data_IF_574479659299
#
_entry.id   IF_574479659299
#
_cell.length_a   1.000
_cell.length_b   1.000
_cell.length_c   1.000
_cell.angle_alpha   90.00
_cell.angle_beta   90.00
_cell.angle_gamma   90.00
#
_symmetry.space_group_name_H-M   'P 1'
#
loop_
_entity.id
_entity.type
_entity.pdbx_description
1 polymer ?
#
# COMPACT_ATOMS: atom_id res chain seq x y z
N UNK A 1 -9.48 -9.18 -85.58
CA UNK A 1 -10.45 -8.95 -84.58
C UNK A 1 -10.20 -9.62 -83.18
N UNK A 2 -9.06 -9.03 -82.64
CA UNK A 2 -9.05 -10.03 -81.11
C UNK A 2 -8.11 -9.23 -79.95
N UNK A 3 -8.45 -7.58 -79.62
CA UNK A 3 -7.83 -7.23 -78.77
C UNK A 3 -8.64 -6.44 -77.95
N UNK A 4 -9.98 -6.03 -77.87
CA UNK A 4 -10.83 -5.38 -77.04
C UNK A 4 -11.47 -6.25 -76.04
N UNK A 5 -11.78 -7.72 -76.12
CA UNK A 5 -12.42 -8.79 -74.86
C UNK A 5 -11.39 -8.72 -74.00
N UNK A 6 -10.26 -9.31 -73.91
CA UNK A 6 -9.08 -9.80 -72.97
C UNK A 6 -8.60 -8.64 -71.99
N UNK A 7 -8.93 -7.42 -72.75
CA UNK A 7 -8.63 -6.10 -71.52
C UNK A 7 -9.80 -6.12 -70.56
N UNK A 8 -10.77 -6.11 -70.65
CA UNK A 8 -12.29 -6.74 -69.93
C UNK A 8 -11.80 -7.67 -69.18
N UNK A 9 -11.46 -8.75 -69.53
CA UNK A 9 -11.96 -10.37 -68.31
C UNK A 9 -10.73 -9.50 -67.25
N UNK A 10 -9.62 -8.96 -67.73
CA UNK A 10 -8.40 -8.68 -66.84
C UNK A 10 -8.79 -7.58 -65.82
N UNK A 11 -9.58 -6.74 -66.06
CA UNK A 11 -9.60 -5.56 -65.37
C UNK A 11 -11.25 -6.03 -64.56
N UNK A 12 -11.94 -6.80 -64.77
CA UNK A 12 -12.88 -7.48 -64.21
C UNK A 12 -12.05 -8.48 -62.97
N UNK A 13 -10.99 -9.09 -63.26
CA UNK A 13 -10.43 -10.28 -62.35
C UNK A 13 -9.80 -8.84 -61.45
N UNK A 14 -9.17 -8.25 -62.03
CA UNK A 14 -8.61 -7.03 -60.98
C UNK A 14 -9.53 -6.35 -60.09
N UNK A 15 -10.51 -5.86 -60.44
CA UNK A 15 -11.37 -5.70 -59.58
C UNK A 15 -12.14 -6.34 -58.39
N UNK A 16 -12.36 -7.96 -58.73
CA UNK A 16 -12.88 -8.46 -57.84
C UNK A 16 -11.63 -8.89 -56.85
N UNK A 17 -10.17 -8.99 -57.31
CA UNK A 17 -9.39 -9.37 -56.65
C UNK A 17 -9.06 -7.79 -55.17
N UNK A 18 -8.91 -7.02 -56.27
CA UNK A 18 -8.91 -5.67 -54.85
C UNK A 18 -10.36 -5.53 -54.33
N UNK A 19 -11.33 -6.10 -54.66
CA UNK A 19 -12.59 -5.76 -53.74
C UNK A 19 -12.88 -7.21 -52.47
N UNK A 20 -12.49 -8.81 -53.18
CA UNK A 20 -11.87 -9.43 -52.37
C UNK A 20 -10.82 -8.85 -51.10
N UNK A 21 -9.47 -8.27 -51.45
CA UNK A 21 -8.96 -7.60 -50.59
C UNK A 21 -8.84 -6.82 -49.59
N UNK A 22 -10.10 -6.05 -49.85
CA UNK A 22 -11.02 -4.71 -49.39
C UNK A 22 -11.56 -5.10 -48.08
N UNK A 23 -12.32 -6.26 -48.56
CA UNK A 23 -13.39 -6.87 -47.99
C UNK A 23 -12.72 -7.64 -46.76
N UNK A 24 -11.54 -8.60 -46.94
CA UNK A 24 -10.84 -9.19 -46.22
C UNK A 24 -10.42 -8.00 -44.95
N UNK A 25 -9.84 -7.09 -45.85
CA UNK A 25 -9.20 -5.39 -44.63
C UNK A 25 -10.01 -4.57 -44.04
N UNK A 26 -11.44 -4.72 -44.48
CA UNK A 26 -12.46 -4.42 -43.60
C UNK A 26 -13.06 -5.14 -42.18
N UNK A 27 -13.00 -6.69 -42.99
CA UNK A 27 -12.97 -7.58 -41.46
C UNK A 27 -12.35 -7.80 -40.74
N UNK A 28 -10.98 -7.82 -41.10
CA UNK A 28 -9.66 -7.70 -39.75
C UNK A 28 -10.09 -6.57 -39.40
N UNK A 29 -9.73 -5.48 -39.91
CA UNK A 29 -10.11 -3.67 -39.00
C UNK A 29 -11.32 -4.25 -38.11
N UNK A 30 -12.65 -4.59 -38.84
CA UNK A 30 -13.52 -4.33 -37.74
C UNK A 30 -13.76 -5.71 -36.88
N UNK A 31 -13.17 -6.33 -36.75
CA UNK A 31 -12.28 -7.59 -35.83
C UNK A 31 -11.58 -7.33 -34.85
N UNK A 32 -10.30 -6.56 -35.26
CA UNK A 32 -9.69 -5.50 -34.56
C UNK A 32 -10.30 -4.56 -33.48
N UNK A 33 -10.91 -3.71 -34.15
CA UNK A 33 -11.62 -2.44 -33.35
C UNK A 33 -12.63 -3.22 -32.30
N UNK A 34 -13.56 -4.10 -32.59
CA UNK A 34 -14.01 -5.08 -31.63
C UNK A 34 -13.85 -5.09 -30.78
N UNK A 35 -12.15 -6.59 -31.06
CA UNK A 35 -11.27 -6.52 -30.03
C UNK A 35 -11.07 -5.84 -29.21
N UNK A 36 -10.85 -4.15 -29.34
CA UNK A 36 -9.93 -3.58 -28.74
C UNK A 36 -11.12 -2.60 -27.76
N UNK A 37 -12.58 -2.99 -28.08
CA UNK A 37 -13.07 -2.19 -27.30
C UNK A 37 -13.88 -2.85 -26.55
N UNK A 38 -13.78 -4.36 -26.64
CA UNK A 38 -14.12 -5.38 -25.32
C UNK A 38 -12.92 -5.68 -24.19
N UNK A 39 -11.48 -5.59 -24.50
CA UNK A 39 -10.19 -5.43 -24.11
C UNK A 39 -10.56 -3.91 -23.30
N UNK A 40 -10.52 -2.88 -23.50
CA UNK A 40 -10.90 -1.86 -23.10
C UNK A 40 -11.87 -1.92 -21.74
N UNK A 41 -12.75 -2.41 -22.12
CA UNK A 41 -13.99 -2.72 -20.73
C UNK A 41 -13.70 -3.97 -19.88
N UNK A 42 -13.20 -4.44 -20.28
CA UNK A 42 -12.64 -5.48 -19.25
C UNK A 42 -10.83 -4.70 -18.59
N UNK A 43 -10.26 -3.99 -19.36
CA UNK A 43 -9.50 -3.54 -18.09
C UNK A 43 -9.62 -2.26 -17.60
N UNK A 44 -10.71 -1.65 -17.39
CA UNK A 44 -11.85 -0.91 -16.74
C UNK A 44 -12.18 -1.88 -15.71
N UNK A 45 -12.72 -2.65 -15.66
CA UNK A 45 -13.45 -3.55 -14.90
C UNK A 45 -12.08 -4.13 -13.80
N UNK A 46 -11.19 -4.75 -14.42
CA UNK A 46 -10.00 -5.03 -13.65
C UNK A 46 -9.45 -3.94 -12.71
N UNK A 47 -9.31 -2.94 -13.41
CA UNK A 47 -8.84 -1.53 -12.74
C UNK A 47 -9.82 -0.98 -11.58
N UNK A 48 -11.09 -1.08 -12.10
CA UNK A 48 -11.81 -0.52 -10.90
C UNK A 48 -12.27 -1.56 -9.65
N UNK A 49 -12.19 -3.13 -9.80
CA UNK A 49 -11.74 -4.08 -8.55
C UNK A 49 -10.62 -4.10 -8.06
N UNK A 50 -9.39 -3.42 -8.58
CA UNK A 50 -8.42 -3.47 -7.60
C UNK A 50 -8.33 -1.83 -7.34
N UNK A 51 -8.80 -1.05 -7.90
CA UNK A 51 -8.61 0.48 -6.99
C UNK A 51 -10.08 0.18 -5.72
N UNK A 52 -11.25 -0.27 -5.80
CA UNK A 52 -11.71 -0.98 -4.86
C UNK A 52 -11.05 -1.62 -3.84
N UNK A 53 -10.76 -2.52 -4.25
CA UNK A 53 -9.97 -3.38 -3.19
C UNK A 53 -8.96 -2.77 -2.41
N UNK A 54 -8.00 -2.19 -2.60
CA UNK A 54 -6.71 -1.05 -2.32
C UNK A 54 -8.07 -0.13 -1.11
N UNK A 55 -9.04 0.92 -1.60
CA UNK A 55 -9.61 1.28 -1.14
C UNK A 55 -10.18 0.93 0.18
N UNK A 56 -10.84 -0.06 0.03
CA UNK A 56 -11.36 -0.78 1.30
C UNK A 56 -10.36 -1.24 2.48
N UNK A 57 -9.37 -1.78 1.90
CA UNK A 57 -7.96 -2.23 3.01
C UNK A 57 -7.50 -0.59 3.73
N UNK A 58 -7.50 0.61 2.78
CA UNK A 58 -6.80 1.70 3.68
C UNK A 58 -8.01 2.18 4.48
N UNK A 59 -9.80 2.05 3.87
CA UNK A 59 -10.52 2.85 5.04
C UNK A 59 -10.54 1.69 6.02
N UNK A 60 -10.29 0.34 6.23
CA UNK A 60 -10.46 -0.54 7.27
C UNK A 60 -9.09 -0.26 7.88
N UNK A 61 -7.70 0.00 7.55
CA UNK A 61 -6.68 -0.16 8.52
C UNK A 61 -6.57 1.32 8.78
N UNK A 62 -7.02 2.35 7.95
CA UNK A 62 -7.32 3.99 8.83
C UNK A 62 -8.09 4.10 10.18
N UNK A 63 -9.24 3.52 9.85
CA UNK A 63 -10.17 2.97 10.85
C UNK A 63 -9.64 2.11 12.49
N UNK A 64 -8.96 0.73 12.22
CA UNK A 64 -8.46 0.25 12.76
C UNK A 64 -7.38 1.01 13.73
N UNK A 65 -6.57 1.44 12.89
CA UNK A 65 -4.99 2.21 13.17
C UNK A 65 -5.26 3.63 14.20
N UNK A 66 -6.61 4.14 13.68
CA UNK A 66 -6.91 5.48 14.47
C UNK A 66 -7.68 4.80 15.71
N UNK A 67 -8.64 3.55 16.21
CA UNK A 67 -8.98 3.36 16.88
C UNK A 67 -7.66 2.66 18.36
N UNK A 68 -6.92 1.97 17.29
CA UNK A 68 -5.43 1.56 18.42
C UNK A 68 -4.67 2.71 18.94
N UNK A 69 -4.31 3.52 18.37
CA UNK A 69 -3.94 4.72 18.55
C UNK A 69 -4.63 5.50 20.07
N UNK A 70 -5.40 6.00 19.49
CA UNK A 70 -6.22 6.61 20.56
C UNK A 70 -6.50 6.23 21.76
N UNK A 71 -6.91 4.95 21.77
CA UNK A 71 -7.45 3.86 22.95
C UNK A 71 -6.02 3.49 23.75
N UNK A 72 -5.20 3.24 22.87
CA UNK A 72 -4.08 2.45 23.78
C UNK A 72 -2.58 3.02 23.53
N UNK A 73 -2.51 3.52 22.28
CA UNK A 73 -0.71 3.86 21.98
C UNK A 73 -0.81 5.01 22.67
N UNK A 74 -1.47 6.22 22.21
CA UNK A 74 -1.46 7.44 22.77
C UNK A 74 -1.43 7.45 24.47
N UNK A 75 -2.43 6.61 25.26
CA UNK A 75 -2.71 7.11 26.67
C UNK A 75 -1.45 6.66 27.20
N UNK A 76 -0.69 5.16 26.52
CA UNK A 76 0.69 4.50 27.33
C UNK A 76 1.78 5.16 27.24
N UNK A 77 1.70 5.80 26.09
CA UNK A 77 3.09 7.37 25.63
C UNK A 77 3.01 7.94 26.79
N UNK A 78 1.57 8.80 26.81
CA UNK A 78 1.54 9.88 27.42
C UNK A 78 1.30 9.67 28.82
N UNK A 79 0.82 9.00 29.92
CA UNK A 79 1.22 8.03 30.89
C UNK A 79 2.15 7.98 31.66
N UNK A 80 2.80 7.53 30.99
CA UNK A 80 4.15 7.00 30.99
C UNK A 80 5.43 7.99 31.44
N UNK A 81 5.34 8.99 30.25
CA UNK A 81 5.75 10.41 30.07
C UNK A 81 5.44 11.34 31.52
N UNK A 82 4.11 11.11 31.51
CA UNK A 82 3.78 12.17 32.71
C UNK A 82 3.98 11.07 33.94
N UNK A 83 3.99 10.22 34.14
CA UNK A 83 4.79 9.17 35.52
C UNK A 83 5.98 10.06 35.47
N UNK A 84 6.81 9.44 34.83
CA UNK A 84 8.33 9.84 34.72
C UNK A 84 8.56 11.36 35.01
N UNK A 85 7.92 12.19 34.36
CA UNK A 85 8.07 13.83 34.50
C UNK A 85 7.50 14.19 35.84
N UNK A 86 6.60 13.53 36.70
CA UNK A 86 6.53 13.20 38.02
C UNK A 86 7.43 12.79 39.06
N UNK A 87 8.48 12.34 38.44
CA UNK A 87 9.47 11.40 39.24
C UNK A 87 8.90 10.19 40.04
N UNK A 88 8.20 9.80 39.08
CA UNK A 88 7.57 8.07 39.85
C UNK A 88 8.40 7.43 38.89
N UNK A 89 8.38 5.88 39.45
CA UNK A 89 9.37 4.79 38.79
C UNK A 89 7.94 3.72 37.79
N UNK A 90 7.19 4.44 36.55
CA UNK A 90 6.62 3.65 36.12
C UNK A 90 7.08 2.09 35.24
N UNK A 91 5.98 0.89 35.59
CA UNK A 91 6.83 -0.48 35.11
C UNK A 91 6.89 0.15 33.34
N UNK A 92 7.56 -1.16 33.14
CA UNK A 92 7.95 -0.79 31.83
C UNK A 92 7.37 -2.25 31.25
N UNK A 93 6.68 -2.03 30.13
CA UNK A 93 6.05 -2.91 29.74
C UNK A 93 6.62 -3.92 28.25
N UNK A 94 6.80 -4.72 27.90
CA UNK A 94 7.13 -5.31 26.53
C UNK A 94 6.63 -5.10 25.59
N UNK A 95 7.41 -4.71 24.04
CA UNK A 95 6.95 -3.77 23.26
C UNK A 95 6.22 -5.23 22.65
N UNK A 96 5.34 -5.48 22.33
CA UNK A 96 4.82 -6.49 21.44
C UNK A 96 3.66 -5.88 20.25
N UNK A 97 4.94 -6.40 18.97
CA UNK A 97 4.33 -5.37 17.03
C UNK A 97 3.52 -6.60 16.30
N UNK A 98 3.07 -7.11 16.44
CA UNK A 98 2.48 -7.94 15.74
C UNK A 98 1.53 -7.40 14.11
N UNK A 99 1.83 -7.79 13.24
CA UNK A 99 1.52 -7.01 11.83
C UNK A 99 1.11 -8.51 11.25
N UNK A 100 -0.11 -8.66 10.19
CA UNK A 100 0.06 -9.41 9.30
C UNK A 100 0.17 -8.67 7.52
N UNK A 101 1.10 -7.82 8.24
CA UNK A 101 1.34 -6.81 6.39
C UNK A 101 2.44 -7.98 6.09
N UNK A 102 2.10 -8.46 4.71
CA UNK A 102 3.11 -8.87 3.30
C UNK A 102 3.58 -8.19 2.61
N UNK A 103 4.59 -7.54 2.54
CA UNK A 103 5.42 -7.09 1.26
C UNK A 103 5.24 -7.51 -0.39
N UNK A 104 5.08 -8.72 0.11
CA UNK A 104 4.93 -9.54 -1.47
C UNK A 104 3.54 -9.58 -2.13
N UNK A 105 2.27 -8.91 -1.41
CA UNK A 105 0.70 -8.63 -1.64
C UNK A 105 0.87 -7.38 -2.54
N UNK A 106 1.45 -6.38 -1.84
CA UNK A 106 1.54 -5.62 -2.99
C UNK A 106 2.46 -5.95 -4.19
N UNK A 107 3.58 -6.19 -3.89
CA UNK A 107 4.52 -6.73 -5.28
C UNK A 107 4.00 -7.71 -6.25
N UNK A 108 2.90 -8.62 -5.78
CA UNK A 108 1.89 -9.52 -6.61
C UNK A 108 1.09 -8.91 -7.42
N UNK A 109 0.03 -7.71 -6.53
CA UNK A 109 -1.06 -6.91 -7.18
C UNK A 109 -0.30 -6.57 -8.39
N UNK A 110 0.99 -5.90 -7.87
CA UNK A 110 1.38 -4.88 -9.15
C UNK A 110 1.93 -5.73 -10.24
N UNK A 111 2.67 -6.82 -10.07
CA UNK A 111 3.04 -7.62 -10.88
C UNK A 111 2.15 -8.01 -12.02
N UNK A 112 0.62 -8.35 -11.36
CA UNK A 112 -0.30 -9.13 -12.42
C UNK A 112 -1.14 -8.45 -12.66
N UNK A 113 -0.86 -6.85 -13.34
CA UNK A 113 -0.84 -5.98 -14.25
C UNK A 113 -1.69 -4.70 -13.40
N UNK A 114 -1.12 -4.66 -12.22
CA UNK A 114 -1.17 -2.80 -11.67
C UNK A 114 -0.33 -2.26 -12.27
N UNK A 115 0.44 -2.21 -12.48
CA UNK A 115 1.33 -1.56 -13.23
C UNK A 115 0.59 -0.91 -14.45
N UNK A 116 0.66 -1.44 -15.30
CA UNK A 116 -0.43 -1.01 -16.89
C UNK A 116 -1.73 -0.87 -16.35
N UNK A 117 -2.61 -0.99 -15.07
CA UNK A 117 -3.83 -0.23 -15.03
C UNK A 117 -4.13 0.61 -14.31
N UNK A 118 -3.36 1.24 -13.45
CA UNK A 118 -2.98 2.51 -12.54
C UNK A 118 -2.29 3.68 -12.98
N UNK A 119 -2.82 4.24 -12.83
CA UNK A 119 -1.85 5.94 -12.77
C UNK A 119 -0.71 5.78 -12.18
N UNK A 120 0.42 6.67 -12.97
CA UNK A 120 1.27 6.54 -12.52
C UNK A 120 1.60 7.29 -11.48
N UNK A 121 0.37 8.41 -10.89
CA UNK A 121 0.58 9.03 -9.46
C UNK A 121 0.53 7.93 -8.32
N UNK A 122 -0.72 7.34 -8.39
CA UNK A 122 -1.09 5.90 -8.02
C UNK A 122 -0.06 4.98 -7.70
N UNK A 123 0.64 5.00 -8.64
CA UNK A 123 1.73 4.25 -8.04
C UNK A 123 2.84 4.12 -7.61
N UNK A 124 3.30 5.75 -7.83
CA UNK A 124 3.50 6.33 -6.81
C UNK A 124 4.00 6.82 -5.08
N UNK A 125 2.14 7.12 -5.20
CA UNK A 125 1.86 6.96 -3.82
C UNK A 125 1.22 5.86 -3.02
N UNK A 126 0.94 4.74 -3.55
CA UNK A 126 1.70 3.37 -3.35
C UNK A 126 2.68 2.82 -2.98
N UNK A 127 3.62 3.00 -3.85
CA UNK A 127 5.17 2.83 -3.57
C UNK A 127 5.65 4.21 -2.33
N UNK A 128 5.31 5.02 -1.90
CA UNK A 128 5.56 5.67 -0.70
C UNK A 128 5.07 5.30 0.40
N UNK A 129 3.66 4.90 0.46
CA UNK A 129 2.95 4.45 1.87
C UNK A 129 3.68 2.58 1.89
N UNK A 130 3.82 2.14 0.64
CA UNK A 130 4.86 0.83 1.28
C UNK A 130 6.35 1.43 1.78
N UNK A 131 7.01 2.15 1.49
CA UNK A 131 7.80 2.44 1.96
C UNK A 131 7.78 2.96 3.08
N UNK A 132 7.23 3.60 3.89
CA UNK A 132 6.13 3.95 4.72
C UNK A 132 6.47 2.79 6.01
N UNK A 133 5.46 2.13 5.57
CA UNK A 133 4.63 0.76 6.02
C UNK A 133 6.49 -0.02 6.55
N UNK A 134 7.12 -0.02 5.64
CA UNK A 134 8.56 -1.26 5.60
C UNK A 134 9.16 -0.16 6.65
N UNK A 135 9.67 1.10 6.69
CA UNK A 135 10.59 1.57 7.41
C UNK A 135 9.99 1.72 8.87
N UNK A 136 8.87 2.04 8.94
CA UNK A 136 8.06 1.62 10.51
C UNK A 136 8.07 0.45 11.06
N UNK A 137 7.70 -0.59 10.40
CA UNK A 137 7.73 -2.07 11.12
C UNK A 137 9.33 -2.87 10.98
N UNK A 138 10.27 -2.12 9.98
CA UNK A 138 11.99 -2.30 10.43
C UNK A 138 12.26 -1.72 12.13
N UNK A 139 11.73 -0.44 12.37
CA UNK A 139 11.90 0.20 12.99
C UNK A 139 11.39 -0.91 14.54
N UNK A 140 9.66 -0.85 14.16
CA UNK A 140 9.40 -1.40 15.87
C UNK A 140 9.92 -2.67 16.10
N UNK A 141 10.43 -3.77 14.99
CA UNK A 141 11.19 -4.73 15.35
C UNK A 141 12.42 -4.55 15.82
N UNK A 142 13.05 -3.45 15.55
CA UNK A 142 14.31 -3.09 16.27
C UNK A 142 13.72 -3.01 17.75
N UNK A 143 12.58 -2.25 18.55
CA UNK A 143 12.18 -1.89 19.70
C UNK A 143 11.71 -3.23 20.53
N UNK A 144 11.26 -4.28 19.51
CA UNK A 144 11.10 -5.27 19.81
C UNK A 144 12.04 -6.36 20.56
N UNK A 145 13.46 -6.32 19.77
CA UNK A 145 14.13 -7.17 20.15
C UNK A 145 14.74 -6.39 21.10
N UNK A 146 15.26 -5.04 21.31
CA UNK A 146 15.29 -4.12 22.70
C UNK A 146 14.89 -5.31 23.84
N UNK A 147 13.06 -4.87 24.19
CA UNK A 147 12.71 -5.59 24.82
C UNK A 147 12.64 -6.85 25.24
N UNK A 148 13.03 -7.69 24.10
CA UNK A 148 13.11 -9.54 24.25
C UNK A 148 14.83 -8.86 25.17
N UNK A 149 15.51 -8.71 24.69
CA UNK A 149 16.78 -8.51 25.62
C UNK A 149 17.00 -8.61 26.65
N UNK A 150 16.07 -6.70 26.97
CA UNK A 150 16.19 -5.83 27.88
C UNK A 150 15.00 -5.82 29.29
N UNK A 151 13.93 -6.09 28.65
CA UNK A 151 13.03 -5.84 29.58
C UNK A 151 12.33 -7.62 29.92
N UNK A 152 12.18 -8.29 28.73
CA UNK A 152 11.57 -9.16 29.34
C UNK A 152 12.18 -10.08 30.27
N UNK A 153 13.07 -10.48 30.10
CA UNK A 153 14.01 -11.57 31.19
C UNK A 153 13.98 -10.83 32.85
N UNK A 154 13.88 -9.73 32.47
CA UNK A 154 13.64 -8.78 33.89
C UNK A 154 12.52 -7.95 34.91
N UNK A 155 11.61 -9.12 34.18
CA UNK A 155 10.50 -8.59 34.55
C UNK A 155 9.54 -9.11 36.28
N UNK A 156 10.25 -9.82 36.72
CA UNK A 156 10.30 -10.49 37.50
C UNK A 156 10.85 -9.89 39.01
N UNK A 157 12.09 -8.88 38.10
CA UNK A 157 12.96 -7.89 38.90
C UNK A 157 12.36 -6.41 39.83
N UNK A 158 13.17 -6.38 40.99
CA UNK A 158 12.61 -4.96 41.48
C UNK A 158 12.43 -4.11 40.26
N UNK A 159 11.76 -3.00 40.63
CA UNK A 159 11.77 -1.50 39.78
C UNK A 159 12.71 -1.13 39.39
N UNK A 160 13.95 -1.01 40.71
CA UNK A 160 15.02 -0.34 40.57
C UNK A 160 16.23 -1.37 39.59
N UNK A 161 15.68 -1.79 39.10
CA UNK A 161 16.86 -2.53 38.25
C UNK A 161 16.45 -1.98 36.97
N UNK A 162 15.17 -1.16 36.62
CA UNK A 162 14.86 -0.35 35.65
C UNK A 162 15.74 0.88 35.66
N UNK A 163 15.33 1.11 36.81
CA UNK A 163 15.30 2.81 37.44
C UNK A 163 16.98 3.33 38.96
N UNK A 164 17.06 4.04 38.65
CA UNK A 164 18.18 4.66 39.54
C UNK A 164 17.59 5.14 40.94
N UNK A 165 17.34 3.96 42.30
CA UNK A 165 16.39 4.34 43.34
C UNK A 165 16.52 6.24 43.69
N UNK A 166 17.98 6.04 43.24
CA UNK A 166 18.37 7.87 44.46
C UNK A 166 17.58 9.21 43.28
N UNK A 167 17.63 8.95 41.75
CA UNK A 167 17.72 9.90 41.02
C UNK A 167 16.24 9.77 40.18
N UNK A 168 15.48 8.31 40.64
CA UNK A 168 14.21 7.87 40.31
C UNK A 168 14.19 7.94 38.47
N UNK A 169 15.23 8.12 37.87
CA UNK A 169 14.98 8.23 36.34
C UNK A 169 15.65 6.86 35.67
N UNK A 170 15.02 6.36 34.78
CA UNK A 170 15.64 5.29 33.87
C UNK A 170 17.13 5.18 34.08
N UNK A 171 17.74 4.01 34.02
CA UNK A 171 18.83 3.78 33.61
C UNK A 171 19.46 3.81 32.16
N UNK A 172 20.43 4.50 32.14
CA UNK A 172 21.04 4.42 30.58
C UNK A 172 20.23 3.42 29.64
N UNK A 173 20.40 1.97 29.78
CA UNK A 173 20.03 1.12 28.93
C UNK A 173 18.87 0.87 28.90
N UNK A 174 17.78 1.74 29.20
CA UNK A 174 16.38 1.66 29.35
C UNK A 174 15.86 3.05 28.85
N UNK A 175 16.60 4.45 28.43
CA UNK A 175 16.53 5.51 28.10
C UNK A 175 15.92 5.53 27.13
N UNK A 176 16.11 4.59 26.14
CA UNK A 176 14.87 4.53 24.61
C UNK A 176 13.38 3.92 24.87
N UNK A 177 12.97 3.50 25.79
CA UNK A 177 11.94 2.80 26.31
C UNK A 177 10.46 4.15 26.11
N UNK A 178 11.10 5.04 26.92
CA UNK A 178 9.57 6.40 26.41
C UNK A 178 10.03 6.50 24.66
N UNK A 179 11.13 6.78 24.17
CA UNK A 179 10.93 6.96 22.82
C UNK A 179 10.37 5.88 22.26
N UNK A 180 10.50 4.70 22.22
CA UNK A 180 10.25 3.58 21.22
C UNK A 180 8.75 4.04 21.53
N UNK A 181 8.09 4.17 22.39
CA UNK A 181 6.64 4.00 23.08
C UNK A 181 6.05 5.16 22.20
N UNK A 182 7.25 6.24 22.15
CA UNK A 182 6.58 8.21 21.29
C UNK A 182 6.27 7.53 19.92
N UNK A 183 7.48 6.28 19.09
CA UNK A 183 7.96 6.41 17.62
C UNK A 183 6.62 5.41 17.40
N UNK A 184 5.94 4.74 18.33
CA UNK A 184 4.96 3.87 17.70
C UNK A 184 3.86 4.45 17.47
N UNK A 185 3.50 5.99 18.52
CA UNK A 185 2.33 6.69 18.05
C UNK A 185 2.63 7.58 16.82
N UNK A 186 4.35 8.37 16.63
CA UNK A 186 4.41 9.01 15.70
C UNK A 186 4.12 8.05 13.95
N UNK A 187 4.66 6.71 14.27
CA UNK A 187 4.37 5.59 12.80
C UNK A 187 2.64 5.29 12.49
N UNK A 188 1.89 5.52 13.88
CA UNK A 188 0.32 5.41 13.58
C UNK A 188 -0.19 6.70 13.06
N UNK A 189 0.41 7.73 13.51
CA UNK A 189 0.14 9.47 12.95
C UNK A 189 0.52 9.04 11.15
N UNK A 190 1.77 8.67 10.75
CA UNK A 190 2.50 9.14 9.79
C UNK A 190 1.65 8.04 8.89
N UNK A 191 1.12 6.61 9.09
CA UNK A 191 0.44 5.51 8.52
C UNK A 191 -0.97 6.21 8.33
N UNK A 192 -1.70 6.85 9.22
CA UNK A 192 -3.30 7.76 8.87
C UNK A 192 -3.13 8.43 7.72
N UNK A 193 -1.82 9.07 8.19
CA UNK A 193 -1.39 10.53 7.21
C UNK A 193 -1.42 9.92 5.48
N UNK A 194 -0.54 8.82 5.56
CA UNK A 194 -0.47 8.52 4.30
C UNK A 194 -1.68 7.65 3.47
N UNK A 195 -2.05 6.27 4.54
CA UNK A 195 -3.13 6.30 3.69
C UNK A 195 -4.24 7.09 3.29
N UNK A 196 -4.23 7.99 4.22
CA UNK A 196 -5.60 9.13 3.87
C UNK A 196 -5.39 9.58 2.42
N UNK A 197 -3.90 10.00 2.33
CA UNK A 197 -3.43 10.84 1.15
C UNK A 197 -3.89 9.71 -0.05
N UNK A 198 -3.19 8.64 0.03
CA UNK A 198 -3.49 7.15 -0.89
C UNK A 198 -5.28 6.98 -1.62
N UNK A 199 -6.08 7.17 -0.75
CA UNK A 199 -7.27 6.92 -0.55
C UNK A 199 -7.67 8.19 -1.35
N UNK A 200 -7.27 9.29 -0.86
CA UNK A 200 -8.07 10.68 -1.90
C UNK A 200 -7.63 10.28 -3.36
N UNK A 201 -6.04 9.96 -3.77
CA UNK A 201 -5.48 9.45 -5.03
C UNK A 201 -6.28 8.23 -5.97
N UNK A 202 -6.77 7.21 -5.38
CA UNK A 202 -7.46 6.23 -5.41
C UNK A 202 -8.91 6.60 -6.16
N UNK A 203 -9.76 7.41 -5.19
CA UNK A 203 -10.87 8.20 -5.07
C UNK A 203 -10.86 8.91 -6.30
N UNK A 204 -9.59 9.98 -6.50
CA UNK A 204 -10.07 10.66 -8.03
C UNK A 204 -9.29 10.41 -8.99
N UNK A 205 -8.61 9.08 -9.09
CA UNK A 205 -8.63 7.68 -10.12
C UNK A 205 -9.60 7.42 -10.51
N UNK A 206 -10.52 6.84 -9.37
CA UNK A 206 -11.57 6.57 -10.07
C UNK A 206 -12.79 7.56 -10.65
N UNK A 207 -12.78 8.60 -10.01
CA UNK A 207 -13.91 9.87 -10.32
C UNK A 207 -13.42 9.88 -11.82
N UNK A 208 -11.88 10.49 -12.37
CA UNK A 208 -11.52 10.89 -13.69
C UNK A 208 -11.82 9.92 -14.60
N UNK A 209 -12.36 8.31 -14.55
CA UNK A 209 -12.01 7.62 -15.62
C UNK A 209 -13.84 6.78 -15.19
N UNK A 210 -14.81 7.31 -14.39
CA UNK A 210 -16.40 7.00 -15.07
C UNK A 210 -16.85 7.83 -15.31
#
# INVERSE_FOLDING_TARGET
MSQTTEKRSRFARLGRWVAELFLVFVGVSAAFWLSNYQQHRQDAERRDQILASIEQTLRQGIESSKVNRVTEQEPAAAEFRRALDAGEMPPLRPFVFITDYSPSDLATMLQSGGVQLLDVQTLRALRDDESVIRWGLARMARYQKLSDELIVPNLDQDISFFYDPTTKKLRKRFEIYPEALQETVNLANELERTHTELLKRIQAERQQNR
#
